data_IF_936567926659
#
_entry.id   IF_936567926659
#
_cell.length_a   1.000
_cell.length_b   1.000
_cell.length_c   1.000
_cell.angle_alpha   90.00
_cell.angle_beta   90.00
_cell.angle_gamma   90.00
#
_symmetry.space_group_name_H-M   'P 1'
#
loop_
_entity.id
_entity.type
_entity.pdbx_description
1 polymer ?
#
# COMPACT_ATOMS: atom_id res chain seq x y z
N UNK A 1 -1.69 -34.76 -18.66
CA UNK A 1 -1.69 -33.42 -17.88
C UNK A 1 -0.16 -32.80 -17.96
N UNK A 2 -0.31 -31.83 -18.83
CA UNK A 2 0.96 -31.12 -19.25
C UNK A 2 1.32 -30.19 -17.85
N UNK A 3 3.01 -30.35 -17.83
CA UNK A 3 3.04 -29.43 -16.73
C UNK A 3 2.82 -27.93 -16.51
N UNK A 4 1.87 -27.65 -15.58
CA UNK A 4 0.89 -25.97 -15.71
C UNK A 4 2.70 -25.36 -15.11
N UNK A 5 3.43 -25.86 -14.43
CA UNK A 5 4.74 -25.04 -14.11
C UNK A 5 5.71 -24.07 -15.43
N UNK A 6 4.81 -23.88 -16.19
CA UNK A 6 5.25 -23.33 -17.61
C UNK A 6 6.36 -22.37 -17.85
N UNK A 7 7.51 -22.37 -16.93
CA UNK A 7 8.74 -22.01 -17.14
C UNK A 7 9.95 -22.79 -16.93
N UNK A 8 10.67 -23.25 -18.07
CA UNK A 8 11.41 -24.49 -17.74
C UNK A 8 12.70 -23.41 -17.42
N UNK A 9 12.58 -22.61 -16.19
CA UNK A 9 13.22 -21.96 -15.83
C UNK A 9 14.34 -22.57 -14.58
N UNK A 10 15.64 -22.47 -14.73
CA UNK A 10 16.44 -23.12 -13.53
C UNK A 10 15.97 -22.42 -11.94
N UNK A 11 16.03 -22.80 -10.93
CA UNK A 11 16.16 -22.85 -9.80
C UNK A 11 16.78 -21.23 -9.50
N UNK A 12 17.96 -21.40 -9.98
CA UNK A 12 18.99 -20.38 -9.83
C UNK A 12 18.66 -18.95 -10.85
N UNK A 13 17.79 -19.31 -12.01
CA UNK A 13 17.35 -18.26 -12.78
C UNK A 13 16.47 -17.51 -12.03
N UNK A 14 15.11 -18.34 -11.76
CA UNK A 14 13.93 -18.19 -10.86
C UNK A 14 14.43 -17.11 -9.27
N UNK A 15 15.37 -17.43 -8.86
CA UNK A 15 15.42 -16.74 -7.42
C UNK A 15 16.56 -15.46 -8.04
N UNK A 16 17.06 -15.43 -9.50
CA UNK A 16 17.70 -14.31 -10.02
C UNK A 16 16.56 -13.10 -10.47
N UNK A 17 15.24 -13.66 -10.83
CA UNK A 17 14.36 -12.92 -11.38
C UNK A 17 13.26 -12.35 -10.10
N UNK A 18 13.15 -13.51 -8.98
CA UNK A 18 12.64 -12.50 -8.05
C UNK A 18 13.52 -11.78 -7.43
N UNK A 19 14.96 -11.78 -7.12
CA UNK A 19 15.19 -10.91 -6.52
C UNK A 19 15.33 -9.46 -6.92
N UNK A 20 15.39 -9.50 -8.60
CA UNK A 20 15.60 -8.16 -9.58
C UNK A 20 13.65 -7.30 -8.93
N UNK A 21 12.94 -8.58 -9.07
CA UNK A 21 11.29 -7.44 -9.43
C UNK A 21 11.21 -6.88 -7.59
N UNK A 22 11.91 -8.12 -6.52
CA UNK A 22 11.61 -7.57 -5.66
C UNK A 22 12.66 -6.18 -5.08
N UNK A 23 13.52 -6.00 -5.82
CA UNK A 23 14.49 -4.80 -5.77
C UNK A 23 13.65 -3.93 -6.02
N UNK A 24 13.36 -3.81 -7.29
CA UNK A 24 12.22 -2.76 -8.22
C UNK A 24 10.91 -2.27 -6.97
N UNK A 25 10.24 -3.28 -6.63
CA UNK A 25 8.96 -3.31 -5.64
C UNK A 25 9.54 -2.45 -4.42
N UNK A 26 10.57 -2.79 -3.83
CA UNK A 26 11.09 -2.54 -2.38
C UNK A 26 11.36 -0.79 -2.83
N UNK A 27 12.17 -0.11 -3.83
CA UNK A 27 12.77 1.12 -4.22
C UNK A 27 11.26 1.86 -4.35
N UNK A 28 10.20 1.09 -5.27
CA UNK A 28 8.93 1.62 -5.49
C UNK A 28 7.62 2.33 -3.99
N UNK A 29 8.02 1.16 -3.25
CA UNK A 29 7.57 1.42 -1.81
C UNK A 29 8.37 2.34 -1.09
N UNK A 30 9.54 1.79 -1.15
CA UNK A 30 10.61 2.77 -0.29
C UNK A 30 10.49 4.63 -0.47
N UNK A 31 10.33 4.82 -1.89
CA UNK A 31 10.08 6.22 -2.45
C UNK A 31 8.90 6.76 -2.11
N UNK A 32 7.49 6.06 -1.96
CA UNK A 32 6.69 6.48 -1.52
C UNK A 32 6.56 7.05 0.08
N UNK A 33 7.16 6.36 0.73
CA UNK A 33 7.72 6.85 2.25
C UNK A 33 8.48 7.84 2.50
N UNK A 34 9.79 7.83 2.50
CA UNK A 34 10.70 8.36 2.22
C UNK A 34 9.78 10.06 2.08
N UNK A 35 9.12 10.46 0.89
CA UNK A 35 8.96 11.98 0.81
C UNK A 35 8.20 12.18 2.51
N UNK A 36 7.28 11.79 2.96
CA UNK A 36 6.95 12.14 4.29
C UNK A 36 8.11 12.97 5.43
N UNK A 37 8.84 12.73 5.08
CA UNK A 37 9.80 13.07 6.44
C UNK A 37 10.69 14.37 5.51
N UNK A 38 10.70 14.25 4.26
CA UNK A 38 11.54 15.32 3.93
C UNK A 38 10.43 16.40 3.36
N UNK A 39 9.68 16.23 3.63
CA UNK A 39 8.44 17.83 3.55
C UNK A 39 8.87 18.81 3.59
N UNK A 40 9.48 18.75 5.49
CA UNK A 40 9.69 20.24 6.04
C UNK A 40 10.46 20.92 5.16
N UNK A 41 11.74 19.94 4.86
CA UNK A 41 13.05 20.60 4.42
C UNK A 41 12.35 21.02 2.63
N UNK A 42 11.75 20.30 1.90
CA UNK A 42 10.81 20.61 0.81
C UNK A 42 10.35 22.20 1.00
N UNK A 43 9.66 22.28 2.18
CA UNK A 43 8.68 23.58 2.47
C UNK A 43 9.59 25.13 2.73
N UNK A 44 10.73 24.07 3.34
CA UNK A 44 11.71 25.29 3.53
C UNK A 44 12.59 25.79 2.42
N UNK A 45 12.75 25.42 1.94
CA UNK A 45 13.40 25.71 0.55
C UNK A 45 12.64 26.20 -1.08
N UNK A 46 11.35 25.69 -1.08
CA UNK A 46 10.65 26.27 -1.84
C UNK A 46 9.67 27.61 -1.00
N UNK A 47 9.88 27.69 0.15
CA UNK A 47 8.85 28.78 0.88
C UNK A 47 7.43 28.26 0.25
N UNK A 48 7.02 26.88 0.39
CA UNK A 48 5.78 26.66 -0.18
C UNK A 48 5.14 26.22 1.70
N UNK A 49 3.87 26.46 1.59
CA UNK A 49 3.04 25.84 2.90
C UNK A 49 2.89 24.36 2.92
N UNK A 50 2.47 23.99 4.08
CA UNK A 50 2.59 22.60 4.39
C UNK A 50 1.54 21.82 3.63
N UNK A 51 0.38 22.41 3.10
CA UNK A 51 -1.02 21.88 2.42
C UNK A 51 -0.22 21.61 0.81
N UNK A 52 0.73 22.40 0.20
CA UNK A 52 0.80 22.57 -1.04
C UNK A 52 2.17 21.54 -1.17
N UNK A 53 2.78 21.62 -0.26
CA UNK A 53 3.88 20.46 0.10
C UNK A 53 3.33 19.14 0.19
N UNK A 54 2.13 18.59 0.75
CA UNK A 54 1.94 17.63 0.61
C UNK A 54 0.99 17.32 -0.68
N UNK A 55 1.12 17.76 -1.71
CA UNK A 55 0.61 17.63 -2.80
C UNK A 55 1.96 16.63 -3.46
N UNK A 56 2.73 16.30 -3.28
CA UNK A 56 4.12 15.94 -3.84
C UNK A 56 3.58 14.42 -3.13
N UNK A 57 3.11 14.30 -1.80
CA UNK A 57 2.66 12.80 -1.46
C UNK A 57 1.40 12.51 -1.96
N UNK A 58 0.01 13.32 -2.48
CA UNK A 58 -0.50 12.96 -2.55
C UNK A 58 -0.80 12.47 -4.48
N UNK A 59 0.17 13.29 -5.11
CA UNK A 59 0.55 13.05 -6.60
C UNK A 59 0.61 11.78 -6.55
N UNK A 60 1.67 11.56 -5.86
CA UNK A 60 2.21 9.88 -5.92
C UNK A 60 1.34 9.11 -5.49
N UNK A 61 0.57 9.08 -4.83
CA UNK A 61 -0.55 8.32 -4.40
C UNK A 61 -1.54 8.03 -5.49
N UNK A 62 -1.99 9.12 -6.00
CA UNK A 62 -2.91 9.37 -6.80
C UNK A 62 -2.82 8.74 -8.22
N UNK A 63 -1.34 9.15 -8.85
CA UNK A 63 -0.87 8.51 -10.05
C UNK A 63 -0.48 7.33 -9.91
N UNK A 64 -0.11 6.07 -8.84
CA UNK A 64 -0.08 5.30 -8.32
C UNK A 64 -1.22 4.22 -8.69
N UNK A 65 -2.49 4.58 -7.63
CA UNK A 65 -3.79 4.14 -7.48
C UNK A 65 -4.43 4.26 -8.91
N UNK A 66 -3.91 5.34 -9.74
CA UNK A 66 -4.57 5.12 -11.40
C UNK A 66 -4.21 3.73 -11.87
N UNK A 67 -2.42 3.93 -11.70
CA UNK A 67 -1.99 3.12 -12.59
C UNK A 67 -2.17 1.16 -12.25
N UNK A 68 -2.53 1.10 -11.30
CA UNK A 68 -2.62 -0.46 -10.73
C UNK A 68 -3.80 -0.86 -11.06
N UNK A 69 -5.00 -0.28 -11.37
CA UNK A 69 -5.77 -1.35 -12.35
C UNK A 69 -5.57 -1.11 -13.73
N UNK A 70 -4.69 -0.27 -14.68
CA UNK A 70 -3.86 -0.68 -15.81
C UNK A 70 -2.70 -1.47 -15.80
N UNK A 71 -2.38 -1.73 -14.56
CA UNK A 71 -1.23 -2.79 -14.65
C UNK A 71 -1.98 -4.05 -15.16
N UNK A 72 -3.00 -4.60 -14.54
CA UNK A 72 -3.55 -5.45 -15.33
C UNK A 72 -3.67 -6.01 -16.78
N UNK A 73 -4.19 -5.05 -17.45
CA UNK A 73 -3.92 -5.04 -18.81
C UNK A 73 -2.60 -5.18 -19.62
N UNK A 74 -1.96 -4.08 -18.89
CA UNK A 74 -0.03 -4.06 -19.27
C UNK A 74 0.42 -5.63 -19.40
N UNK A 75 -0.05 -6.60 -18.29
CA UNK A 75 1.21 -7.51 -17.85
C UNK A 75 0.15 -9.06 -18.81
N UNK A 76 -0.99 -8.53 -19.71
CA UNK A 76 -1.58 -9.67 -20.59
C UNK A 76 -0.75 -9.17 -21.87
N UNK A 77 -0.76 -7.26 -22.26
CA UNK A 77 -0.34 -7.15 -23.08
C UNK A 77 1.20 -7.08 -23.81
N UNK A 78 2.17 -6.76 -22.40
CA UNK A 78 3.73 -6.61 -22.39
C UNK A 78 4.37 -7.29 -22.03
N UNK A 79 5.20 -7.74 -22.51
CA UNK A 79 5.74 -9.09 -22.15
C UNK A 79 7.03 -8.45 -20.79
N UNK A 80 7.15 -9.35 -19.71
CA UNK A 80 7.81 -8.63 -18.51
C UNK A 80 8.81 -8.28 -18.51
N UNK A 81 9.58 -8.56 -19.06
CA UNK A 81 10.93 -7.91 -19.62
C UNK A 81 10.66 -6.52 -20.33
N UNK A 82 10.06 -6.01 -20.92
CA UNK A 82 9.38 -4.85 -21.13
C UNK A 82 8.72 -4.03 -20.27
N UNK A 83 7.75 -4.53 -19.43
CA UNK A 83 7.45 -3.76 -18.33
C UNK A 83 7.96 -3.71 -17.30
N UNK A 84 8.89 -4.40 -16.79
CA UNK A 84 10.11 -4.13 -15.58
C UNK A 84 10.67 -2.87 -16.23
N UNK A 85 11.19 -2.83 -17.60
CA UNK A 85 12.59 -1.72 -18.01
C UNK A 85 11.62 -0.74 -17.95
N UNK A 86 10.47 -0.57 -18.75
CA UNK A 86 10.02 0.58 -18.66
C UNK A 86 9.07 1.21 -17.22
N UNK A 87 9.09 0.66 -16.17
CA UNK A 87 8.48 0.68 -15.00
C UNK A 87 10.31 1.44 -14.19
N UNK A 88 10.75 0.42 -14.22
CA UNK A 88 11.81 1.10 -13.57
C UNK A 88 13.25 2.27 -14.90
N UNK A 89 12.68 3.01 -15.80
CA UNK A 89 12.76 3.99 -16.28
C UNK A 89 12.23 4.75 -15.76
N UNK A 90 10.46 4.55 -15.46
CA UNK A 90 10.05 6.03 -15.36
C UNK A 90 10.41 5.99 -13.42
N UNK A 91 10.57 5.18 -12.89
CA UNK A 91 11.53 5.37 -11.44
C UNK A 91 12.52 6.14 -11.57
N UNK A 92 13.49 5.67 -12.69
CA UNK A 92 14.71 6.60 -12.75
C UNK A 92 14.82 8.16 -13.30
N UNK A 93 13.76 7.70 -14.26
CA UNK A 93 13.37 9.41 -14.78
C UNK A 93 12.92 10.43 -13.85
N UNK A 94 11.74 9.54 -13.14
CA UNK A 94 11.59 10.81 -12.14
C UNK A 94 11.89 11.03 -11.09
N UNK A 95 13.04 9.94 -10.51
CA UNK A 95 14.27 10.14 -9.35
C UNK A 95 15.00 11.21 -10.05
N UNK A 96 15.79 11.11 -11.20
CA UNK A 96 16.19 11.88 -11.74
C UNK A 96 15.99 13.40 -11.63
N UNK A 97 14.67 13.80 -12.09
CA UNK A 97 13.79 14.93 -12.45
C UNK A 97 13.66 15.81 -11.07
N UNK A 98 13.08 14.55 -10.19
CA UNK A 98 13.10 15.36 -9.00
C UNK A 98 14.96 15.33 -7.76
N UNK A 99 15.96 14.63 -8.29
CA UNK A 99 17.35 15.32 -8.08
C UNK A 99 17.55 16.34 -8.39
N UNK A 100 17.46 17.23 -9.66
CA UNK A 100 17.47 18.17 -9.90
C UNK A 100 16.45 19.50 -9.69
N UNK A 101 15.55 19.65 -8.53
CA UNK A 101 14.45 20.03 -8.58
C UNK A 101 14.77 21.43 -8.45
N UNK A 102 15.02 22.21 -9.34
CA UNK A 102 14.72 23.60 -9.04
C UNK A 102 13.59 24.16 -8.55
N UNK A 103 12.24 23.62 -8.90
CA UNK A 103 11.43 24.85 -8.27
C UNK A 103 10.12 23.20 -8.18
N UNK A 104 9.16 23.72 -7.31
CA UNK A 104 8.17 22.86 -7.14
C UNK A 104 7.10 21.85 -8.12
N UNK A 105 7.15 22.67 -9.02
CA UNK A 105 6.19 21.94 -10.15
C UNK A 105 6.52 21.35 -10.97
N UNK A 106 8.37 21.20 -10.71
CA UNK A 106 9.17 19.84 -11.25
C UNK A 106 9.33 19.08 -10.43
N UNK A 107 9.44 19.17 -9.16
CA UNK A 107 9.27 17.69 -7.69
C UNK A 107 7.80 17.36 -8.32
N UNK A 108 6.35 17.93 -8.33
CA UNK A 108 5.52 17.25 -8.88
C UNK A 108 5.44 16.39 -9.85
N UNK A 109 6.36 17.16 -10.95
CA UNK A 109 6.11 16.16 -12.56
C UNK A 109 7.27 15.32 -12.65
N UNK A 110 8.31 14.77 -11.31
CA UNK A 110 9.07 13.97 -11.44
C UNK A 110 8.34 12.56 -10.04
N UNK A 111 7.54 13.32 -9.17
CA UNK A 111 6.73 12.23 -8.46
C UNK A 111 5.51 11.54 -9.44
N UNK A 112 5.37 12.33 -9.86
CA UNK A 112 3.83 11.79 -10.74
C UNK A 112 4.83 10.55 -12.03
N UNK A 113 5.97 10.86 -12.41
CA UNK A 113 6.83 9.84 -13.08
C UNK A 113 7.35 8.43 -12.38
N UNK A 114 7.62 8.93 -11.37
CA UNK A 114 8.09 7.86 -10.32
C UNK A 114 6.76 7.07 -9.84
N UNK A 115 5.65 7.39 -10.17
CA UNK A 115 4.59 6.98 -9.48
C UNK A 115 4.00 6.00 -10.49
N UNK A 116 4.13 6.17 -11.48
CA UNK A 116 3.96 5.49 -13.03
C UNK A 116 4.53 4.24 -12.91
N UNK A 117 6.11 4.55 -12.48
CA UNK A 117 6.89 3.26 -12.34
C UNK A 117 6.52 2.57 -11.16
N UNK A 118 5.98 2.67 -10.11
CA UNK A 118 5.72 2.13 -8.56
C UNK A 118 4.39 1.14 -9.25
N UNK A 119 4.05 2.21 -10.04
CA UNK A 119 2.13 1.32 -9.85
C UNK A 119 2.13 0.19 -10.56
N UNK A 120 3.14 0.05 -11.93
CA UNK A 120 3.55 -1.51 -12.32
C UNK A 120 4.24 -2.04 -11.78
N UNK A 121 5.36 -1.98 -10.72
CA UNK A 121 6.67 -2.67 -10.39
C UNK A 121 5.66 -3.83 -9.17
N UNK A 122 4.88 -2.87 -8.55
CA UNK A 122 4.15 -3.53 -7.09
C UNK A 122 3.34 -4.71 -7.49
N UNK A 123 2.27 -4.83 -8.80
CA UNK A 123 1.50 -5.79 -8.96
C UNK A 123 2.33 -6.47 -10.00
N UNK A 124 3.35 -6.47 -10.77
CA UNK A 124 4.19 -6.77 -11.37
C UNK A 124 4.91 -8.16 -10.51
N UNK A 125 4.91 -7.62 -9.62
CA UNK A 125 6.28 -8.32 -8.88
C UNK A 125 5.19 -9.46 -8.11
N UNK A 126 4.27 -9.20 -7.38
CA UNK A 126 3.22 -9.98 -6.63
C UNK A 126 2.44 -11.19 -7.80
N UNK A 127 2.21 -10.24 -9.04
CA UNK A 127 1.95 -11.39 -10.07
C UNK A 127 2.65 -12.78 -10.67
N UNK A 128 3.85 -12.10 -10.35
CA UNK A 128 5.35 -13.40 -10.32
C UNK A 128 5.23 -14.36 -9.42
N UNK A 129 6.01 -13.45 -8.42
CA UNK A 129 5.51 -14.56 -7.70
C UNK A 129 4.90 -15.55 -7.23
N UNK A 130 3.90 -15.29 -7.46
CA UNK A 130 2.19 -16.00 -7.28
C UNK A 130 2.43 -17.06 -8.18
N UNK A 131 2.68 -16.39 -9.57
CA UNK A 131 2.83 -17.81 -10.52
C UNK A 131 4.31 -18.52 -10.57
N UNK A 132 5.12 -18.33 -10.31
CA UNK A 132 6.20 -18.38 -10.09
C UNK A 132 6.47 -19.91 -9.14
N UNK A 133 5.73 -20.10 -8.49
CA UNK A 133 6.12 -21.15 -7.22
C UNK A 133 4.48 -22.07 -7.21
N UNK A 134 4.80 -23.14 -6.85
CA UNK A 134 3.90 -24.07 -6.91
C UNK A 134 2.78 -23.79 -5.92
N UNK A 135 1.48 -24.19 -5.72
CA UNK A 135 0.61 -23.88 -4.71
C UNK A 135 0.76 -23.78 -3.40
N UNK A 136 1.89 -24.91 -2.78
CA UNK A 136 1.86 -25.19 -1.56
C UNK A 136 3.58 -24.50 -1.00
N UNK A 137 3.76 -23.60 -1.99
CA UNK A 137 4.91 -22.28 -1.66
C UNK A 137 4.36 -21.13 -1.52
N UNK A 138 3.17 -21.00 -2.47
CA UNK A 138 2.73 -19.28 -2.55
C UNK A 138 2.49 -18.60 -1.25
N UNK A 139 2.10 -18.90 -0.43
CA UNK A 139 2.14 -18.53 0.99
C UNK A 139 3.29 -17.36 1.20
N UNK A 140 4.55 -18.59 1.03
CA UNK A 140 5.90 -18.53 1.46
C UNK A 140 6.17 -16.98 0.27
N UNK A 141 5.92 -17.46 -0.70
CA UNK A 141 6.26 -16.64 -1.93
C UNK A 141 5.71 -14.81 -1.81
N UNK A 142 4.12 -14.50 -0.88
CA UNK A 142 3.85 -14.03 -0.65
C UNK A 142 4.15 -13.09 0.63
N UNK A 143 5.14 -13.90 1.58
CA UNK A 143 5.53 -13.87 2.33
C UNK A 143 6.70 -12.93 2.25
N UNK A 144 6.95 -12.89 1.36
CA UNK A 144 8.84 -12.26 0.95
C UNK A 144 8.02 -11.06 -0.14
N UNK A 145 7.31 -10.93 -0.55
CA UNK A 145 6.44 -9.63 -0.65
C UNK A 145 5.94 -8.72 0.32
N UNK A 146 5.52 -9.51 1.24
CA UNK A 146 5.20 -9.20 2.71
C UNK A 146 6.22 -8.60 3.32
N UNK A 147 7.06 -8.70 3.08
CA UNK A 147 8.90 -8.14 3.38
C UNK A 147 9.04 -7.06 2.86
N UNK A 148 8.85 -6.91 1.79
CA UNK A 148 8.95 -5.43 1.66
C UNK A 148 8.16 -4.27 1.51
N UNK A 149 7.05 -4.64 1.61
CA UNK A 149 5.57 -4.15 2.27
C UNK A 149 5.48 -3.80 3.57
N UNK A 150 6.13 -4.46 4.18
CA UNK A 150 6.26 -4.19 5.86
C UNK A 150 7.82 -3.36 5.79
N UNK A 151 8.88 -3.92 5.23
CA UNK A 151 10.04 -3.34 5.79
C UNK A 151 10.16 -2.08 5.39
N UNK A 152 9.62 -1.64 3.97
CA UNK A 152 9.99 0.04 3.47
C UNK A 152 9.46 1.33 4.28
N UNK A 153 7.85 1.09 4.78
CA UNK A 153 7.72 2.02 5.42
C UNK A 153 8.04 2.07 7.12
N UNK A 154 8.95 1.21 7.29
CA UNK A 154 9.27 1.08 8.65
C UNK A 154 10.80 1.84 8.60
N UNK A 155 11.46 1.50 7.66
CA UNK A 155 13.05 1.67 7.39
C UNK A 155 12.81 3.39 6.71
N UNK A 156 12.47 3.67 5.67
CA UNK A 156 11.86 5.17 4.66
C UNK A 156 11.78 6.14 6.02
N UNK A 157 11.22 6.40 6.67
CA UNK A 157 11.20 7.45 7.50
C UNK A 157 12.62 8.03 8.18
N UNK A 158 12.64 6.78 8.67
CA UNK A 158 14.07 6.57 10.09
C UNK A 158 15.20 7.09 9.02
N UNK A 159 15.84 6.47 7.84
CA UNK A 159 16.40 6.51 6.96
C UNK A 159 16.69 7.78 6.36
N UNK A 160 15.56 8.48 5.72
CA UNK A 160 15.21 9.91 5.69
C UNK A 160 15.76 10.46 6.34
N UNK A 161 15.03 10.42 7.58
CA UNK A 161 15.67 11.56 8.80
C UNK A 161 17.06 11.52 9.03
N UNK A 162 17.34 10.16 9.27
CA UNK A 162 19.06 10.46 9.74
C UNK A 162 19.55 11.19 8.14
N UNK A 163 19.27 10.89 6.95
CA UNK A 163 20.06 11.44 6.06
C UNK A 163 19.74 12.70 5.69
N UNK A 164 18.57 13.53 5.51
CA UNK A 164 19.06 14.98 5.82
C UNK A 164 19.32 15.79 6.73
N UNK A 165 19.10 15.13 7.90
CA UNK A 165 20.16 16.14 9.04
C UNK A 165 21.83 16.05 8.54
N UNK A 166 22.08 15.13 7.41
CA UNK A 166 23.82 15.49 7.07
C UNK A 166 24.07 15.79 5.43
N UNK A 167 22.94 15.33 4.56
CA UNK A 167 23.07 15.56 3.51
C UNK A 167 21.72 16.34 2.94
N UNK A 168 22.02 17.28 1.80
CA UNK A 168 20.83 17.74 0.74
C UNK A 168 19.63 16.84 0.70
N UNK A 169 18.50 16.91 0.66
CA UNK A 169 17.24 16.16 1.04
C UNK A 169 17.56 15.41 -0.97
N UNK A 170 18.03 16.17 -1.79
CA UNK A 170 18.03 16.08 -3.34
C UNK A 170 18.97 14.34 -3.23
N UNK A 171 19.77 14.17 -2.54
CA UNK A 171 20.73 12.77 -2.84
C UNK A 171 19.96 12.35 -2.24
N UNK A 172 18.44 11.55 -1.43
CA UNK A 172 18.07 10.80 -1.27
C UNK A 172 17.26 10.66 -2.79
N UNK A 173 17.05 11.16 -3.57
CA UNK A 173 16.57 10.68 -4.74
C UNK A 173 17.82 10.55 -5.73
N UNK A 174 19.23 10.53 -5.58
CA UNK A 174 20.09 10.16 -6.31
C UNK A 174 20.00 8.37 -6.08
N UNK A 175 19.97 8.59 -4.64
CA UNK A 175 20.09 6.98 -3.89
C UNK A 175 19.42 6.26 -4.63
N UNK A 176 18.14 6.52 -5.18
CA UNK A 176 17.12 6.01 -5.58
C UNK A 176 16.71 5.66 -6.91
N UNK A 177 17.67 7.15 -7.26
CA UNK A 177 18.22 6.38 -8.98
C UNK A 177 19.17 5.65 -9.22
N UNK A 178 20.34 5.40 -8.31
CA UNK A 178 21.38 4.44 -7.85
C UNK A 178 21.15 3.46 -7.96
N UNK A 179 20.62 3.35 -6.87
CA UNK A 179 19.55 1.47 -6.90
C UNK A 179 18.91 1.34 -7.72
N UNK A 180 17.66 1.94 -8.81
CA UNK A 180 17.61 1.96 -9.57
C UNK A 180 17.83 1.48 -10.59
N UNK A 181 19.26 2.32 -11.03
CA UNK A 181 20.05 1.80 -12.12
C UNK A 181 21.11 0.23 -11.84
N UNK A 182 20.98 0.17 -10.58
CA UNK A 182 21.83 -1.30 -10.46
C UNK A 182 20.90 -2.16 -10.58
N UNK A 183 19.66 -2.21 -10.31
CA UNK A 183 18.48 -3.18 -10.49
C UNK A 183 18.20 -3.26 -12.04
N UNK A 184 18.00 -2.24 -12.97
CA UNK A 184 17.75 -2.00 -14.39
C UNK A 184 19.24 -3.00 -14.94
N UNK A 185 20.37 -2.62 -14.19
CA UNK A 185 21.29 -3.42 -14.97
C UNK A 185 21.15 -5.17 -15.06
N UNK A 186 21.10 -5.26 -13.52
CA UNK A 186 20.82 -6.67 -12.81
C UNK A 186 19.27 -7.14 -13.80
N UNK A 187 18.23 -6.66 -14.19
CA UNK A 187 17.13 -7.34 -14.26
C UNK A 187 17.55 -7.39 -16.42
N UNK A 188 18.70 -6.63 -16.66
CA UNK A 188 18.66 -7.18 -18.49
C UNK A 188 19.62 -8.22 -18.13
N UNK A 189 19.94 -8.90 -17.38
CA UNK A 189 21.01 -9.96 -17.21
C UNK A 189 20.15 -11.03 -16.59
N UNK A 190 19.02 -10.64 -16.22
CA UNK A 190 18.63 -11.87 -15.30
C UNK A 190 17.13 -12.39 -16.07
N UNK A 191 16.26 -10.77 -16.63
CA UNK A 191 15.38 -11.20 -16.45
C UNK A 191 14.85 -12.14 -18.20
N UNK A 192 14.44 -13.36 -18.24
CA UNK A 192 13.70 -13.76 -19.67
C UNK A 192 12.60 -13.06 -20.21
N UNK A 193 12.20 -13.21 -21.57
CA UNK A 193 11.17 -13.13 -21.68
C UNK A 193 10.15 -14.48 -21.72
N UNK A 194 9.32 -14.45 -20.27
CA UNK A 194 8.37 -15.26 -20.28
C UNK A 194 7.07 -15.28 -20.16
N UNK A 195 6.32 -14.30 -20.87
CA UNK A 195 5.24 -14.25 -21.31
C UNK A 195 4.34 -14.94 -22.25
N UNK A 196 3.05 -15.59 -22.04
CA UNK A 196 2.25 -15.55 -23.04
C UNK A 196 1.52 -14.62 -23.22
N UNK A 197 1.22 -13.32 -24.22
CA UNK A 197 0.63 -12.28 -24.64
C UNK A 197 -0.56 -13.10 -25.05
N UNK A 198 -1.62 -12.46 -24.43
CA UNK A 198 -2.87 -12.60 -24.53
C UNK A 198 -3.09 -11.32 -25.71
N UNK A 199 -2.72 -10.38 -26.05
CA UNK A 199 -2.76 -9.00 -26.73
C UNK A 199 -4.16 -8.29 -26.77
N UNK A 200 -4.73 -7.96 -25.83
CA UNK A 200 -6.14 -7.95 -25.46
C UNK A 200 -6.45 -6.45 -26.22
N UNK A 201 -7.40 -6.02 -26.53
CA UNK A 201 -7.73 -4.66 -26.95
C UNK A 201 -8.02 -3.46 -25.90
N UNK A 202 -7.15 -2.56 -26.40
CA UNK A 202 -6.69 -1.50 -25.13
C UNK A 202 -8.58 -0.64 -25.73
N UNK A 203 -9.69 -0.51 -24.46
CA UNK A 203 -10.86 -0.09 -24.37
C UNK A 203 -10.41 1.76 -23.81
N UNK A 204 -10.26 2.55 -24.60
CA UNK A 204 -9.59 3.72 -24.31
C UNK A 204 -10.77 4.51 -22.69
N UNK A 205 -11.80 3.93 -23.21
CA UNK A 205 -13.18 4.56 -22.21
C UNK A 205 -12.83 4.39 -20.70
N UNK A 206 -12.72 2.61 -21.15
CA UNK A 206 -12.15 2.30 -19.66
C UNK A 206 -11.40 2.52 -18.67
N UNK A 207 -10.29 3.23 -19.41
CA UNK A 207 -9.37 3.83 -18.88
C UNK A 207 -9.68 5.43 -17.93
N UNK A 208 -10.09 6.16 -19.18
CA UNK A 208 -10.95 7.37 -18.46
C UNK A 208 -11.64 6.70 -17.35
N UNK A 209 -12.64 6.10 -17.72
CA UNK A 209 -13.32 5.65 -16.54
C UNK A 209 -12.73 5.27 -15.34
N UNK A 210 -11.47 4.33 -15.37
CA UNK A 210 -10.82 3.90 -14.10
C UNK A 210 -10.32 4.92 -13.53
N UNK A 211 -9.67 5.48 -14.50
CA UNK A 211 -8.52 7.05 -13.96
C UNK A 211 -9.47 8.22 -13.47
N UNK A 212 -10.33 8.24 -13.68
CA UNK A 212 -11.46 9.54 -12.92
C UNK A 212 -12.19 9.06 -12.04
N UNK A 213 -12.51 7.39 -11.83
CA UNK A 213 -13.29 6.97 -10.52
C UNK A 213 -11.77 6.98 -9.27
N UNK A 214 -11.05 6.31 -9.91
CA UNK A 214 -10.34 5.67 -8.67
C UNK A 214 -9.46 6.73 -7.96
N UNK A 215 -8.79 7.92 -9.15
CA UNK A 215 -8.37 9.27 -9.04
C UNK A 215 -9.49 9.83 -7.85
N UNK A 216 -10.60 10.04 -7.76
CA UNK A 216 -11.57 11.08 -7.53
C UNK A 216 -11.76 10.54 -6.28
N UNK A 217 -11.33 8.82 -6.12
CA UNK A 217 -11.84 8.46 -4.40
C UNK A 217 -10.42 8.75 -4.04
N UNK A 218 -9.61 8.44 -4.29
CA UNK A 218 -8.41 8.69 -3.66
C UNK A 218 -8.11 10.05 -2.98
N UNK A 219 -8.66 11.34 -4.16
CA UNK A 219 -8.62 12.25 -4.00
C UNK A 219 -9.47 13.16 -3.07
N UNK A 220 -11.01 12.61 -3.05
CA UNK A 220 -11.70 13.01 -1.95
C UNK A 220 -11.60 12.31 -0.49
N UNK A 221 -11.32 11.13 -0.86
CA UNK A 221 -11.31 10.67 1.03
C UNK A 221 -9.71 11.14 1.40
N UNK A 222 -8.50 11.70 0.43
CA UNK A 222 -7.42 12.20 1.12
C UNK A 222 -7.92 13.57 1.51
N UNK A 223 -8.42 13.82 0.60
CA UNK A 223 -8.29 15.21 1.17
C UNK A 223 -9.86 15.84 2.11
N UNK A 224 -10.52 14.90 2.61
CA UNK A 224 -11.66 14.67 3.24
C UNK A 224 -10.99 15.05 5.05
N UNK A 225 -9.60 14.67 4.93
CA UNK A 225 -9.05 14.54 6.73
C UNK A 225 -8.40 16.36 7.14
N UNK A 226 -8.24 17.39 5.42
CA UNK A 226 -7.46 18.10 5.92
C UNK A 226 -9.01 19.20 5.95
N UNK A 227 -10.02 19.33 4.50
CA UNK A 227 -10.98 20.37 4.31
C UNK A 227 -12.30 19.72 5.05
N UNK A 228 -12.41 18.68 5.62
CA UNK A 228 -13.43 17.94 6.22
C UNK A 228 -14.84 17.52 5.27
N UNK A 229 -15.78 16.52 5.76
CA UNK A 229 -16.88 15.70 5.03
C UNK A 229 -17.76 17.08 4.24
N UNK A 230 -17.83 17.78 4.77
CA UNK A 230 -19.20 18.73 4.55
C UNK A 230 -18.52 20.05 3.46
N UNK A 231 -17.13 19.81 2.79
CA UNK A 231 -16.47 20.61 2.29
C UNK A 231 -17.33 20.38 0.76
N UNK A 232 -17.52 21.03 -0.30
CA UNK A 232 -17.98 21.03 -1.21
C UNK A 232 -17.70 20.30 -2.35
N UNK A 233 -15.74 20.21 -2.66
CA UNK A 233 -14.95 19.92 -3.13
C UNK A 233 -14.63 18.17 -2.97
N UNK A 234 -14.61 18.04 -1.74
CA UNK A 234 -14.80 16.51 -1.07
C UNK A 234 -16.02 15.56 -1.77
N UNK A 235 -16.99 16.04 -0.76
CA UNK A 235 -18.84 14.80 -0.88
C UNK A 235 -18.72 15.23 -2.97
N UNK A 236 -18.42 15.75 -3.38
CA UNK A 236 -19.14 16.54 -5.01
C UNK A 236 -17.93 15.68 -5.96
N UNK A 237 -16.79 15.76 -4.92
CA UNK A 237 -16.09 14.04 -5.76
C UNK A 237 -16.19 13.19 -5.32
N UNK A 238 -16.48 12.34 -4.63
CA UNK A 238 -16.62 11.21 -3.87
C UNK A 238 -17.58 10.77 -4.52
N UNK A 239 -18.96 11.52 -4.68
CA UNK A 239 -20.44 11.24 -5.48
C UNK A 239 -19.77 10.50 -6.71
N UNK A 240 -19.26 12.21 -7.25
CA UNK A 240 -18.94 11.82 -8.71
C UNK A 240 -17.60 10.44 -9.14
N UNK A 241 -17.28 10.64 -8.46
CA UNK A 241 -16.51 9.14 -8.36
C UNK A 241 -16.62 8.06 -8.24
N UNK A 242 -18.09 7.53 -7.58
CA UNK A 242 -18.78 6.41 -7.06
C UNK A 242 -19.85 6.32 -8.54
N UNK A 243 -20.33 7.55 -8.99
CA UNK A 243 -21.23 6.84 -10.01
C UNK A 243 -20.18 6.79 -11.25
N UNK A 244 -19.25 7.42 -11.51
CA UNK A 244 -18.28 7.04 -12.61
C UNK A 244 -17.67 5.33 -12.35
N UNK A 245 -17.60 5.08 -10.96
CA UNK A 245 -16.82 3.77 -10.45
C UNK A 245 -18.22 2.40 -11.06
N UNK A 246 -19.24 3.33 -10.45
CA UNK A 246 -20.57 2.11 -11.17
C UNK A 246 -20.80 2.32 -12.72
N UNK A 247 -20.74 3.43 -13.57
CA UNK A 247 -20.59 2.86 -14.50
C UNK A 247 -19.57 2.45 -15.32
N UNK A 248 -18.29 2.35 -15.23
CA UNK A 248 -17.13 1.17 -14.99
C UNK A 248 -17.13 -0.24 -14.82
N UNK A 249 -17.50 -0.15 -13.60
CA UNK A 249 -18.20 -1.59 -13.25
C UNK A 249 -19.05 -2.18 -14.55
N UNK A 250 -19.96 -1.34 -14.79
CA UNK A 250 -21.23 -1.96 -15.22
C UNK A 250 -20.27 -2.03 -16.97
N UNK A 251 -19.62 -1.43 -17.38
CA UNK A 251 -18.93 -1.54 -18.71
C UNK A 251 -18.43 -2.69 -18.68
N UNK A 252 -17.37 -3.16 -17.69
CA UNK A 252 -16.47 -4.10 -17.46
C UNK A 252 -16.82 -5.63 -17.29
N UNK A 253 -17.96 -5.38 -17.04
CA UNK A 253 -18.99 -6.96 -17.01
C UNK A 253 -19.54 -7.31 -18.35
N UNK A 254 -19.73 -5.79 -19.18
CA UNK A 254 -20.09 -6.61 -20.11
C UNK A 254 -19.12 -6.40 -21.47
N UNK A 255 -17.53 -6.24 -21.28
CA UNK A 255 -16.74 -6.47 -21.87
C UNK A 255 -16.45 -7.67 -22.21
N UNK A 256 -15.35 -8.44 -23.06
CA UNK A 256 -15.06 -9.80 -23.45
C UNK A 256 -13.83 -9.65 -22.90
N UNK A 257 -12.80 -8.75 -22.84
CA UNK A 257 -11.29 -8.20 -22.61
C UNK A 257 -11.59 -7.32 -21.49
N UNK A 258 -12.22 -7.40 -20.31
CA UNK A 258 -11.79 -6.19 -19.57
C UNK A 258 -10.74 -5.84 -19.18
N UNK A 259 -10.60 -4.31 -18.41
CA UNK A 259 -9.48 -3.47 -17.91
C UNK A 259 -9.50 -4.08 -16.52
N UNK A 260 -10.14 -4.67 -16.08
CA UNK A 260 -10.36 -5.05 -15.05
C UNK A 260 -11.66 -5.85 -14.77
N UNK A 261 -10.92 -7.09 -14.31
CA UNK A 261 -11.94 -8.56 -14.51
C UNK A 261 -13.05 -7.97 -13.08
N UNK A 262 -13.96 -7.80 -13.06
CA UNK A 262 -14.91 -7.46 -11.56
C UNK A 262 -15.47 -9.25 -11.83
N UNK A 263 -15.22 -10.16 -12.46
CA UNK A 263 -15.95 -11.57 -12.31
C UNK A 263 -15.09 -12.22 -11.37
N UNK A 264 -14.29 -11.62 -10.60
CA UNK A 264 -13.51 -12.18 -9.97
C UNK A 264 -14.30 -12.50 -8.46
N UNK A 265 -14.76 -11.77 -8.37
CA UNK A 265 -15.80 -11.41 -6.87
C UNK A 265 -16.93 -12.75 -7.08
N UNK A 266 -17.07 -13.14 -8.23
CA UNK A 266 -18.26 -14.41 -8.25
C UNK A 266 -16.92 -15.69 -7.06
N UNK A 267 -15.86 -15.71 -6.92
CA UNK A 267 -15.03 -16.42 -6.22
C UNK A 267 -15.25 -16.11 -4.97
N UNK A 268 -15.89 -16.51 -3.90
CA UNK A 268 -16.39 -16.47 -2.19
C UNK A 268 -15.01 -16.48 -1.35
N UNK A 269 -14.06 -17.42 -1.89
CA UNK A 269 -12.87 -17.21 -1.02
C UNK A 269 -12.16 -15.81 -1.48
N UNK A 270 -12.25 -15.84 -2.77
CA UNK A 270 -11.92 -14.22 -3.20
C UNK A 270 -11.93 -12.87 -2.16
N UNK A 271 -13.50 -12.93 -2.20
CA UNK A 271 -14.91 -11.61 -2.47
C UNK A 271 -14.32 -11.46 -0.54
N UNK A 272 -14.31 -12.72 0.77
CA UNK A 272 -13.95 -12.17 2.10
C UNK A 272 -12.81 -12.20 2.14
N UNK A 273 -11.80 -12.85 1.71
CA UNK A 273 -10.53 -12.66 1.74
C UNK A 273 -10.13 -11.03 1.53
N UNK A 274 -11.09 -10.54 0.60
CA UNK A 274 -11.07 -9.12 -0.33
C UNK A 274 -11.78 -8.03 0.96
N UNK A 275 -12.54 -8.34 1.81
CA UNK A 275 -13.12 -7.74 2.50
C UNK A 275 -12.16 -7.80 4.15
N UNK A 276 -11.70 -8.54 4.44
CA UNK A 276 -10.40 -8.67 5.18
C UNK A 276 -9.75 -7.99 5.12
N UNK A 277 -9.04 -7.92 4.13
CA UNK A 277 -7.74 -6.91 3.43
C UNK A 277 -8.39 -5.55 3.18
N UNK A 278 -9.48 -5.11 3.03
CA UNK A 278 -10.24 -3.73 3.13
C UNK A 278 -9.98 -3.71 4.42
N UNK A 279 -10.77 -4.26 5.25
CA UNK A 279 -10.80 -3.86 6.88
C UNK A 279 -9.12 -3.35 7.20
N UNK A 280 -8.34 -4.30 7.38
CA UNK A 280 -7.04 -4.51 7.68
C UNK A 280 -6.75 -3.24 7.11
N UNK A 281 -6.51 -3.30 6.12
CA UNK A 281 -5.56 -1.72 5.23
C UNK A 281 -6.23 -0.40 5.55
N UNK A 282 -7.86 -0.67 6.05
CA UNK A 282 -8.00 0.65 6.37
C UNK A 282 -7.39 0.89 7.82
N UNK A 283 -7.18 -0.04 8.29
CA UNK A 283 -6.90 0.19 9.87
C UNK A 283 -5.24 0.68 10.22
N UNK A 284 -4.85 -0.49 9.20
CA UNK A 284 -2.97 -0.44 9.03
C UNK A 284 -2.82 0.91 8.93
N UNK A 285 -3.32 1.49 7.77
CA UNK A 285 -2.83 3.19 7.26
C UNK A 285 -3.29 4.30 7.90
N UNK A 286 -4.83 3.98 8.33
CA UNK A 286 -5.13 5.01 9.42
C UNK A 286 -4.31 5.15 10.81
N UNK A 287 -3.96 3.83 11.33
CA UNK A 287 -2.91 4.12 12.51
C UNK A 287 -1.41 4.47 12.52
N UNK A 288 -0.65 4.27 10.66
CA UNK A 288 0.57 4.95 10.24
C UNK A 288 0.25 6.82 10.37
N UNK A 289 -0.84 6.81 10.03
CA UNK A 289 -1.48 8.44 10.15
C UNK A 289 -1.68 9.23 11.26
N UNK A 290 -2.89 8.35 12.07
CA UNK A 290 -2.73 8.60 13.47
C UNK A 290 -2.08 8.96 14.68
N UNK A 291 -0.81 7.98 14.59
CA UNK A 291 0.41 7.49 15.69
C UNK A 291 0.97 9.11 15.57
N UNK A 292 1.50 9.39 14.35
CA UNK A 292 2.77 10.34 14.69
C UNK A 292 2.16 11.79 14.30
N UNK A 293 0.86 12.23 14.54
CA UNK A 293 0.39 13.56 14.92
C UNK A 293 -0.19 13.09 16.78
N UNK A 294 -0.48 11.97 17.17
CA UNK A 294 -0.35 11.74 18.58
C UNK A 294 1.31 12.27 19.27
N UNK A 295 2.02 11.59 18.64
CA UNK A 295 3.25 11.45 19.14
C UNK A 295 4.11 12.90 18.93
N UNK A 296 3.62 13.79 17.61
CA UNK A 296 3.87 14.78 17.16
C UNK A 296 3.65 16.08 18.05
N UNK A 297 2.02 15.80 17.92
CA UNK A 297 0.84 17.29 18.18
C UNK A 297 0.75 17.07 19.61
N UNK A 298 0.47 15.98 20.11
CA UNK A 298 0.05 15.54 21.70
C UNK A 298 1.24 15.89 22.50
N UNK A 299 2.07 14.77 22.31
CA UNK A 299 3.04 14.89 23.34
C UNK A 299 4.10 15.06 22.97
N UNK A 300 4.14 15.88 21.73
CA UNK A 300 5.93 17.23 21.26
C UNK A 300 6.76 16.18 21.20
N UNK A 301 7.00 14.78 20.81
CA UNK A 301 7.83 14.07 20.44
C UNK A 301 8.49 14.50 19.24
N UNK A 302 10.11 14.54 18.85
CA UNK A 302 10.43 14.68 17.40
C UNK A 302 10.39 14.07 16.20
N UNK A 303 10.27 14.37 15.25
CA UNK A 303 10.03 13.32 13.75
C UNK A 303 10.47 12.09 14.00
N UNK A 304 11.90 12.08 14.26
CA UNK A 304 12.88 10.88 14.52
C UNK A 304 12.78 10.30 15.46
N UNK A 305 12.24 10.55 16.73
CA UNK A 305 11.97 10.25 18.09
C UNK A 305 10.76 8.92 17.46
N UNK A 306 9.43 9.70 17.02
CA UNK A 306 8.31 9.70 16.05
C UNK A 306 8.70 8.19 15.29
N UNK A 307 9.82 8.41 14.14
CA UNK A 307 10.30 7.20 13.90
C UNK A 307 10.75 6.05 14.25
N UNK A 308 11.92 6.19 15.68
CA UNK A 308 12.38 5.44 15.66
C UNK A 308 11.21 4.46 16.95
N UNK A 309 10.25 4.99 17.13
CA UNK A 309 8.99 4.30 18.02
C UNK A 309 8.80 3.29 17.19
N UNK A 310 8.46 3.41 15.96
CA UNK A 310 7.23 2.75 14.96
C UNK A 310 7.91 2.03 14.49
N UNK A 311 9.73 1.98 13.92
CA UNK A 311 10.36 1.33 13.68
C UNK A 311 10.42 -0.19 14.00
N UNK A 312 10.42 -0.66 15.62
CA UNK A 312 10.34 -1.64 16.01
C UNK A 312 8.71 -3.03 15.02
N UNK A 313 7.72 -1.98 15.09
CA UNK A 313 5.94 -2.76 14.63
C UNK A 313 6.75 -3.29 13.29
N UNK A 314 7.32 -2.44 12.90
CA UNK A 314 7.37 -2.59 11.35
C UNK A 314 8.33 -3.03 10.99
N UNK A 315 9.78 -3.37 11.43
CA UNK A 315 10.54 -4.69 11.43
C UNK A 315 9.32 -6.09 12.04
N UNK A 316 8.90 -5.89 12.98
CA UNK A 316 7.86 -7.33 12.79
C UNK A 316 7.23 -7.47 12.29
N UNK A 317 6.46 -6.91 11.93
CA UNK A 317 6.03 -6.89 10.28
C UNK A 317 6.22 -7.38 9.31
N UNK A 318 7.12 -7.20 8.95
CA UNK A 318 8.01 -7.25 7.22
C UNK A 318 8.69 -8.85 8.22
N UNK A 319 9.59 -9.10 9.01
CA UNK A 319 10.62 -10.01 9.27
C UNK A 319 9.74 -11.15 9.85
N UNK A 320 8.16 -11.01 10.25
CA UNK A 320 7.18 -11.95 10.09
C UNK A 320 6.28 -12.48 9.02
N UNK A 321 6.19 -11.59 8.14
CA UNK A 321 5.32 -11.75 6.90
C UNK A 321 6.14 -13.16 5.98
N UNK A 322 7.18 -13.29 5.88
CA UNK A 322 7.63 -14.71 5.42
C UNK A 322 7.10 -15.72 6.35
N UNK A 323 7.28 -16.04 7.83
CA UNK A 323 6.98 -16.73 8.58
C UNK A 323 5.34 -16.70 8.69
N UNK A 324 4.55 -16.06 8.70
CA UNK A 324 3.27 -16.33 8.81
C UNK A 324 2.46 -16.31 6.63
N UNK A 325 3.33 -16.58 5.88
CA UNK A 325 3.34 -17.00 4.98
C UNK A 325 3.67 -18.53 4.41
N UNK A 326 4.61 -18.89 5.49
CA UNK A 326 5.05 -20.25 5.45
C UNK A 326 3.86 -21.07 6.64
N UNK A 327 3.38 -20.32 7.00
CA UNK A 327 2.48 -21.18 8.23
C UNK A 327 1.20 -20.73 7.61
N UNK A 328 0.82 -19.76 6.51
CA UNK A 328 -0.30 -20.18 5.71
C UNK A 328 -0.43 -21.45 4.76
N UNK A 329 0.53 -22.14 4.10
CA UNK A 329 0.58 -23.04 3.80
C UNK A 329 0.75 -24.38 4.71
N UNK A 330 0.84 -24.19 5.79
CA UNK A 330 0.88 -25.29 6.67
C UNK A 330 -0.78 -25.53 7.32
N UNK A 331 -1.28 -23.86 7.83
CA UNK A 331 -2.35 -24.41 8.76
C UNK A 331 -3.56 -23.54 8.12
N UNK A 332 -3.61 -23.38 6.85
CA UNK A 332 -4.25 -22.25 6.07
C UNK A 332 -4.58 -21.05 6.23
N UNK A 333 -5.59 -19.89 5.48
CA UNK A 333 -5.57 -19.32 5.32
C UNK A 333 -6.95 -18.56 6.85
N UNK A 334 -7.88 -19.17 7.47
CA UNK A 334 -8.83 -18.74 8.39
C UNK A 334 -8.36 -18.85 10.20
N UNK A 335 -7.76 -19.40 10.40
CA UNK A 335 -7.00 -19.72 11.69
C UNK A 335 -5.80 -18.13 11.63
N UNK A 336 -5.27 -18.06 10.72
CA UNK A 336 -4.17 -17.28 11.04
C UNK A 336 -4.53 -15.27 10.88
N UNK A 337 -6.25 -15.42 10.05
CA UNK A 337 -6.67 -14.14 10.13
C UNK A 337 -7.90 -13.58 11.70
N UNK A 338 -8.45 -15.14 11.76
CA UNK A 338 -8.95 -14.71 13.33
C UNK A 338 -7.78 -14.41 14.22
N UNK A 339 -6.70 -14.75 14.21
CA UNK A 339 -5.64 -14.88 15.24
C UNK A 339 -5.07 -13.04 15.04
N UNK A 340 -4.96 -12.92 13.64
CA UNK A 340 -4.55 -11.71 12.80
C UNK A 340 -5.92 -10.73 13.48
N UNK A 341 -6.73 -10.47 13.37
CA UNK A 341 -8.14 -9.42 13.48
C UNK A 341 -7.82 -9.41 14.98
N UNK A 342 -7.76 -10.63 16.01
CA UNK A 342 -7.84 -10.77 17.58
C UNK A 342 -6.81 -9.84 18.21
N UNK A 343 -5.12 -10.32 17.19
CA UNK A 343 -4.15 -9.54 17.66
C UNK A 343 -4.12 -8.04 17.47
N UNK A 344 -4.53 -7.33 16.12
CA UNK A 344 -4.93 -5.89 15.73
C UNK A 344 -5.63 -5.68 17.02
N UNK A 345 -7.21 -6.40 17.05
CA UNK A 345 -7.90 -5.78 18.28
C UNK A 345 -7.08 -5.31 19.57
N UNK A 346 -6.61 -6.50 20.01
CA UNK A 346 -6.21 -6.17 21.43
C UNK A 346 -5.29 -4.87 21.12
N UNK A 347 -4.37 -4.64 20.26
CA UNK A 347 -3.37 -3.47 19.93
C UNK A 347 -3.94 -2.32 20.00
N UNK A 348 -5.03 -2.31 18.89
CA UNK A 348 -6.27 -1.09 19.14
C UNK A 348 -6.46 -1.01 20.90
N UNK A 349 -7.02 -2.23 21.61
CA UNK A 349 -7.51 -1.65 22.72
C UNK A 349 -6.25 -1.04 23.78
N UNK A 350 -4.97 -1.45 23.67
CA UNK A 350 -3.43 -1.08 23.94
C UNK A 350 -3.68 0.39 23.93
N UNK A 351 -3.58 0.89 22.92
CA UNK A 351 -3.99 2.48 21.90
C UNK A 351 -4.97 3.45 22.82
N UNK A 352 -5.75 2.55 22.62
CA UNK A 352 -7.36 3.46 23.26
C UNK A 352 -6.95 3.80 24.71
N UNK A 353 -5.77 3.28 25.57
CA UNK A 353 -5.61 3.80 27.01
C UNK A 353 -4.41 5.16 26.66
N UNK A 354 -3.84 5.60 25.54
CA UNK A 354 -3.41 6.33 25.73
C UNK A 354 -3.50 8.15 26.31
N UNK A 355 -2.30 8.08 26.81
CA UNK A 355 -2.21 9.66 27.63
C UNK A 355 -1.56 10.56 27.73
N UNK A 356 -1.36 11.56 28.29
CA UNK A 356 -0.06 12.58 27.95
C UNK A 356 0.57 11.86 28.94
N UNK A 357 0.74 11.37 29.99
CA UNK A 357 1.54 10.28 30.31
C UNK A 357 2.07 8.86 29.84
N UNK A 358 1.79 8.43 28.48
CA UNK A 358 2.42 7.78 28.43
C UNK A 358 3.80 7.52 28.21
N UNK A 359 4.23 6.50 27.85
CA UNK A 359 5.45 6.17 27.75
C UNK A 359 5.69 5.69 26.19
N UNK A 360 6.85 6.14 25.96
CA UNK A 360 7.26 5.19 24.44
C UNK A 360 7.16 4.08 24.26
N UNK A 361 7.81 3.12 25.33
CA UNK A 361 7.82 1.75 25.66
C UNK A 361 6.34 1.26 25.28
N UNK A 362 5.39 2.21 25.85
CA UNK A 362 3.99 1.50 25.80
C UNK A 362 3.48 2.02 24.28
N UNK A 363 3.55 2.66 23.65
CA UNK A 363 3.74 3.16 22.17
C UNK A 363 4.18 2.14 21.07
N UNK A 364 5.51 1.65 21.37
CA UNK A 364 6.27 0.49 20.46
C UNK A 364 5.89 -0.48 21.00
N UNK A 365 5.45 -0.83 22.16
CA UNK A 365 4.48 -2.51 22.17
C UNK A 365 3.13 -2.55 21.68
N UNK A 366 2.06 -1.30 21.60
CA UNK A 366 1.07 -1.68 21.12
C UNK A 366 1.08 -1.26 19.98
N UNK A 367 1.82 -0.48 19.13
CA UNK A 367 2.22 -0.85 18.05
C UNK A 367 2.63 -2.07 17.28
N UNK A 368 3.55 -2.44 18.06
CA UNK A 368 4.24 -3.79 17.17
C UNK A 368 3.36 -5.24 17.42
N UNK A 369 2.33 -4.87 18.59
CA UNK A 369 1.58 -6.05 18.63
C UNK A 369 -0.01 -5.76 17.28
N UNK A 370 -0.26 -4.63 17.00
CA UNK A 370 -0.93 -4.15 15.49
C UNK A 370 -0.29 -4.78 14.91
N UNK A 371 1.12 -4.59 14.64
CA UNK A 371 1.53 -5.07 13.45
C UNK A 371 1.92 -6.49 13.13
N UNK A 372 2.00 -7.13 14.02
CA UNK A 372 1.98 -8.69 14.49
C UNK A 372 0.88 -9.34 13.82
N UNK A 373 -0.61 -8.40 14.14
CA UNK A 373 -1.62 -8.78 13.68
C UNK A 373 -1.55 -8.87 12.03
N UNK A 374 -1.17 -7.13 11.52
CA UNK A 374 -1.60 -7.02 10.30
C UNK A 374 -0.52 -8.10 9.63
N UNK A 375 0.56 -8.25 10.11
CA UNK A 375 1.50 -9.74 9.00
C UNK A 375 0.74 -10.82 9.33
N UNK A 376 -0.06 -11.39 10.48
CA UNK A 376 -0.58 -12.65 9.83
C UNK A 376 -2.32 -12.36 9.11
N UNK A 377 -2.08 -11.40 8.18
CA UNK A 377 -3.57 -11.21 7.74
C UNK A 377 -3.19 -10.86 6.26
N UNK A 378 -2.07 -9.61 6.56
CA UNK A 378 -1.82 -9.10 5.11
C UNK A 378 -1.51 -10.16 3.84
N UNK A 379 -0.38 -10.97 4.32
CA UNK A 379 0.41 -12.34 3.42
C UNK A 379 -0.65 -13.41 3.00
N UNK A 380 -1.59 -14.21 4.21
CA UNK A 380 -2.34 -14.93 4.14
C UNK A 380 -3.40 -15.08 3.43
N UNK A 381 -4.12 -13.61 3.53
CA UNK A 381 -5.24 -13.27 2.94
C UNK A 381 -4.91 -12.41 1.10
N UNK A 382 -3.97 -12.36 1.18
CA UNK A 382 -3.77 -12.06 -0.08
C UNK A 382 -3.32 -13.39 -1.30
N UNK A 383 -2.89 -14.33 -0.36
CA UNK A 383 -2.45 -15.42 -0.95
C UNK A 383 -3.48 -16.69 -1.07
N UNK A 384 -4.40 -16.27 -0.18
CA UNK A 384 -5.94 -17.31 0.08
C UNK A 384 -6.94 -16.11 -1.32
N UNK A 385 -6.68 -14.71 -1.77
CA UNK A 385 -7.71 -14.49 -2.82
C UNK A 385 -7.58 -15.08 -4.32
N UNK A 386 -6.30 -15.23 -4.04
CA UNK A 386 -5.34 -15.40 -5.47
C UNK A 386 -5.39 -16.80 -5.75
N UNK A 387 -5.35 -17.68 -4.79
CA UNK A 387 -5.36 -19.22 -4.81
C UNK A 387 -6.84 -19.51 -5.21
N UNK A 388 -7.69 -18.79 -4.99
CA UNK A 388 -9.08 -18.90 -5.53
C UNK A 388 -9.91 -18.73 -6.79
N UNK A 389 -8.29 -18.30 -7.65
CA UNK A 389 -8.62 -17.74 -8.92
C UNK A 389 -8.31 -18.63 -9.79
N UNK A 390 -8.91 -18.71 -10.82
CA UNK A 390 -8.47 -19.61 -11.87
C UNK A 390 -6.68 -18.66 -12.36
N UNK A 391 -6.16 -19.62 -13.20
CA UNK A 391 -4.59 -18.60 -13.75
C UNK A 391 -4.97 -17.50 -14.81
N UNK A 392 -5.75 -17.67 -15.73
CA UNK A 392 -6.29 -16.64 -16.46
C UNK A 392 -6.40 -14.85 -15.29
N UNK A 393 -7.05 -15.36 -14.33
CA UNK A 393 -7.88 -14.16 -13.54
C UNK A 393 -6.31 -13.66 -12.87
N UNK A 394 -5.17 -14.43 -12.50
CA UNK A 394 -4.54 -14.01 -11.14
C UNK A 394 -3.99 -12.66 -11.45
N UNK A 395 -3.48 -11.82 -12.80
CA UNK A 395 -3.10 -10.47 -12.75
C UNK A 395 -4.22 -9.68 -12.39
N UNK A 396 -5.64 -10.21 -13.05
CA UNK A 396 -6.63 -8.99 -12.72
C UNK A 396 -6.86 -8.58 -11.20
N UNK A 397 -6.56 -10.21 -10.61
CA UNK A 397 -7.05 -10.51 -9.20
C UNK A 397 -5.90 -9.74 -8.24
N UNK A 398 -4.28 -9.72 -8.34
CA UNK A 398 -3.40 -9.11 -8.16
C UNK A 398 -3.34 -7.45 -8.29
N UNK A 399 -4.38 -6.68 -9.26
CA UNK A 399 -4.96 -5.83 -9.82
C UNK A 399 -5.48 -4.97 -8.88
N UNK A 400 -6.64 -5.74 -9.10
CA UNK A 400 -7.92 -5.71 -8.00
C UNK A 400 -7.52 -5.82 -6.23
N UNK A 401 -6.41 -6.35 -5.97
CA UNK A 401 -6.12 -6.30 -4.42
C UNK A 401 -5.13 -5.41 -4.16
N UNK A 402 -4.42 -4.76 -5.35
CA UNK A 402 -3.60 -3.56 -5.00
C UNK A 402 -4.20 -2.30 -5.32
N UNK A 403 -5.38 -2.33 -5.93
CA UNK A 403 -6.67 -1.15 -6.36
C UNK A 403 -6.98 -1.28 -4.44
N UNK A 404 -8.46 -1.92 -4.18
CA UNK A 404 -8.67 -2.48 -3.25
C UNK A 404 -8.02 -1.52 -1.92
N UNK A 405 -6.73 -2.03 -1.61
CA UNK A 405 -5.49 -2.03 -0.85
C UNK A 405 -5.44 -0.47 -0.84
N UNK A 406 -5.30 0.46 -1.93
CA UNK A 406 -4.86 1.59 -1.90
C UNK A 406 -6.11 2.75 -1.66
N UNK A 407 -7.00 2.28 -1.87
CA UNK A 407 -8.64 3.03 -1.99
C UNK A 407 -9.17 2.67 -0.09
N UNK A 408 -8.94 1.86 -0.05
CA UNK A 408 -9.21 1.50 1.45
C UNK A 408 -8.41 2.06 2.95
N UNK A 409 -7.40 2.58 1.84
CA UNK A 409 -6.24 3.42 2.68
C UNK A 409 -6.18 4.45 2.88
N UNK A 410 -7.18 5.18 1.70
CA UNK A 410 -6.99 6.64 1.57
C UNK A 410 -8.64 6.81 2.56
N UNK A 411 -9.59 5.67 2.16
CA UNK A 411 -10.49 6.12 3.41
C UNK A 411 -10.45 5.66 4.91
N UNK A 412 -9.45 4.82 4.90
CA UNK A 412 -8.69 4.32 6.30
C UNK A 412 -8.69 5.84 7.32
N UNK A 413 -7.47 6.34 6.63
CA UNK A 413 -6.91 7.42 6.61
C UNK A 413 -7.98 8.91 7.05
N UNK A 414 -8.63 9.02 5.98
CA UNK A 414 -10.04 9.91 5.85
C UNK A 414 -10.77 9.73 7.22
N UNK A 415 -11.31 8.86 7.14
CA UNK A 415 -12.19 8.54 8.59
C UNK A 415 -11.76 8.26 9.95
N UNK A 416 -10.18 7.47 10.20
CA UNK A 416 -9.78 7.77 11.34
C UNK A 416 -9.43 9.31 11.71
N UNK A 417 -8.81 10.27 10.84
CA UNK A 417 -8.50 11.11 11.36
C UNK A 417 -9.29 12.38 11.27
N UNK A 418 -10.52 11.97 10.57
CA UNK A 418 -11.63 12.56 11.19
C UNK A 418 -12.40 12.29 12.21
N UNK A 419 -12.59 10.92 12.50
CA UNK A 419 -13.13 10.54 13.73
C UNK A 419 -12.01 11.49 15.05
N UNK A 420 -10.87 11.08 15.04
CA UNK A 420 -10.04 11.96 16.41
C UNK A 420 -10.31 13.28 16.29
N UNK A 421 -10.44 13.91 15.02
CA UNK A 421 -10.60 15.25 15.06
C UNK A 421 -11.61 16.03 15.10
N UNK A 422 -12.58 15.51 15.07
CA UNK A 422 -14.25 15.69 15.29
C UNK A 422 -14.76 15.68 16.44
N UNK A 423 -14.08 14.36 16.96
CA UNK A 423 -14.49 13.83 18.90
C UNK A 423 -14.01 15.15 19.89
N UNK A 424 -12.43 15.03 18.84
CA UNK A 424 -11.91 15.73 20.13
C UNK A 424 -12.79 17.55 19.60
N UNK A 425 -12.99 18.24 18.80
CA UNK A 425 -13.34 19.65 19.20
C UNK A 425 -14.46 19.18 20.15
N UNK A 426 -15.61 18.33 19.62
CA UNK A 426 -16.97 17.65 20.74
C UNK A 426 -16.43 17.81 21.97
N UNK A 427 -15.46 17.34 22.46
CA UNK A 427 -15.46 17.17 23.93
C UNK A 427 -15.32 18.65 24.80
N UNK A 428 -15.67 18.24 26.17
CA UNK A 428 -15.59 19.48 26.97
C UNK A 428 -14.19 19.71 27.00
N UNK A 429 -13.02 19.14 26.52
CA UNK A 429 -12.24 19.26 26.66
C UNK A 429 -11.03 19.94 25.97
N UNK A 430 -10.39 20.87 26.23
CA UNK A 430 -9.70 21.84 25.45
C UNK A 430 -7.95 21.05 25.03
N UNK A 431 -7.78 21.65 24.11
CA UNK A 431 -6.63 21.50 23.41
C UNK A 431 -6.09 19.70 23.34
N UNK A 432 -5.38 19.83 23.78
CA UNK A 432 -4.34 18.56 23.98
C UNK A 432 -5.38 17.74 24.49
N UNK A 433 -5.86 18.09 25.57
CA UNK A 433 -6.38 16.56 26.57
C UNK A 433 -7.59 15.89 25.40
N UNK A 434 -8.20 16.76 24.36
CA UNK A 434 -9.82 17.11 23.81
C UNK A 434 -9.48 16.07 22.47
N UNK A 435 -8.22 16.44 21.96
CA UNK A 435 -7.62 15.20 20.52
C UNK A 435 -7.29 13.99 21.49
N UNK A 436 -6.55 13.84 22.86
CA UNK A 436 -6.30 12.73 23.20
C UNK A 436 -7.84 11.60 23.32
N UNK A 437 -8.81 12.64 23.90
CA UNK A 437 -10.14 11.73 24.23
C UNK A 437 -10.72 11.31 22.67
N UNK A 438 -10.59 12.37 21.49
CA UNK A 438 -11.12 11.76 20.63
C UNK A 438 -10.29 10.15 19.92
N UNK A 439 -8.96 10.76 20.07
CA UNK A 439 -8.04 9.45 19.91
C UNK A 439 -8.36 7.87 20.73
N UNK A 440 -8.99 8.23 21.60
CA UNK A 440 -9.25 6.84 22.37
C UNK A 440 -10.44 6.59 21.93
N UNK A 441 -11.36 7.40 21.36
CA UNK A 441 -12.59 7.02 21.26
C UNK A 441 -12.56 5.94 19.74
N UNK A 442 -11.46 6.81 18.82
CA UNK A 442 -11.15 6.45 17.25
C UNK A 442 -10.45 4.83 17.53
N UNK A 443 -9.59 4.36 18.59
CA UNK A 443 -9.19 3.21 18.93
C UNK A 443 -10.14 1.94 19.15
N UNK A 444 -11.02 2.61 20.23
CA UNK A 444 -12.01 1.81 20.24
C UNK A 444 -13.03 1.59 18.81
N UNK A 445 -13.23 2.55 18.49
CA UNK A 445 -13.75 2.22 16.68
C UNK A 445 -12.86 1.63 16.25
N UNK A 446 -11.74 1.35 16.27
CA UNK A 446 -10.52 0.42 15.32
C UNK A 446 -10.89 -0.55 15.47
N UNK A 447 -10.85 -0.41 17.17
CA UNK A 447 -11.07 -2.55 18.21
C UNK A 447 -12.45 -3.03 17.38
N UNK A 448 -13.34 -2.15 17.25
CA UNK A 448 -14.64 -2.32 17.02
C UNK A 448 -14.80 -3.40 15.24
N UNK A 449 -14.05 -2.33 14.66
CA UNK A 449 -13.81 -3.11 12.80
C UNK A 449 -13.03 -4.28 13.10
N UNK A 450 -11.77 -4.42 13.59
CA UNK A 450 -11.23 -5.69 13.99
C UNK A 450 -12.38 -7.12 14.68
N UNK A 451 -13.02 -6.54 15.40
CA UNK A 451 -13.93 -7.55 16.50
C UNK A 451 -14.94 -7.89 14.50
N UNK A 452 -15.33 -7.05 14.36
CA UNK A 452 -16.01 -7.43 12.66
C UNK A 452 -15.30 -8.48 12.48
N UNK A 453 -14.27 -7.90 11.52
CA UNK A 453 -13.21 -8.74 10.67
C UNK A 453 -12.92 -9.39 11.55
N UNK A 454 -12.65 -9.72 12.93
CA UNK A 454 -12.78 -11.51 13.52
C UNK A 454 -13.73 -12.27 13.34
N UNK A 455 -15.07 -11.88 12.98
CA UNK A 455 -16.10 -12.56 12.98
C UNK A 455 -16.45 -12.97 11.14
N UNK A 456 -16.29 -12.28 10.44
CA UNK A 456 -16.14 -12.34 9.14
C UNK A 456 -14.85 -13.28 8.85
N UNK A 457 -13.48 -13.24 9.62
CA UNK A 457 -12.97 -14.25 9.24
C UNK A 457 -12.90 -15.93 9.49
N UNK A 458 -14.34 -16.11 10.10
CA UNK A 458 -15.06 -17.69 10.73
C UNK A 458 -15.79 -18.11 8.98
N UNK A 459 -15.73 -16.94 8.12
CA UNK A 459 -16.61 -17.40 6.89
C UNK A 459 -15.41 -17.81 5.72
N UNK A 460 -14.09 -17.92 6.06
CA UNK A 460 -12.92 -18.33 4.98
C UNK A 460 -13.04 -19.94 5.58
N UNK A 461 -13.35 -20.43 4.00
CA UNK A 461 -12.94 -21.88 3.98
C UNK A 461 -11.48 -22.46 4.82
N UNK A 462 -11.73 -23.65 5.04
CA UNK A 462 -10.49 -24.45 5.77
C UNK A 462 -10.11 -24.99 4.44
N UNK A 463 -8.68 -24.78 3.77
CA UNK A 463 -7.90 -25.32 3.20
C UNK A 463 -7.59 -26.56 3.21
#
# INVERSE_FOLDING_TARGET
MRNIYAFNIDLKQRNRVIAVVMIGAFVGVLNQTLMTTILPEIMKDFTVSSSTAQWLTTIFMLVNGIMIPITAFLIERFTLRSLFFNATCFLMIGSFICMLGINFPMLLVGRSIQALGAGILIPLTQTLLFIMFPPEKRGMAMGMFGLVIGFAPAIGPTAAGWFVNIFDWRYLFLIVLLIGMIDFVFGYLSLPNITELSKPNLDKLSIILSTVSFGGLLFGFSTAGNLGWSHPMVYITIIAAIVILTVFIFRQLKLESPLLEFRVFKYNDFSVAMILIVLMFMLFIGNLTILPIYMQTMMKWSPLESGLILLPGGLIMGLLSPVTGKLFDKIGGRILSIMGMLTIMIGALLMAQFSQNTTQLYVIISFSVTMLGNAMIMTPMTTQALNALPRQYIAHGTAMNNTIRQVSAAIGTGILVTLMTGLGKTSSLSGSQGLIHGLDITFYVVALIAFIGTIIAFFIRKQ
#
